data_IF_141312347750
#
_entry.id   IF_141312347750
#
_cell.length_a   1.000
_cell.length_b   1.000
_cell.length_c   1.000
_cell.angle_alpha   90.00
_cell.angle_beta   90.00
_cell.angle_gamma   90.00
#
_symmetry.space_group_name_H-M   'P 1'
#
loop_
_entity.id
_entity.type
_entity.pdbx_description
1 polymer ?
#
# COMPACT_ATOMS: atom_id res chain seq x y z
N UNK A 1 9.66 9.93 10.39
CA UNK A 1 9.09 10.36 9.27
C UNK A 1 7.23 9.82 9.46
N UNK A 2 6.45 11.01 9.05
CA UNK A 2 5.34 10.60 9.30
C UNK A 2 5.04 9.61 7.34
N UNK A 3 4.36 8.60 7.90
CA UNK A 3 3.72 7.74 6.81
C UNK A 3 2.48 6.74 6.94
N UNK A 4 2.19 6.65 5.34
CA UNK A 4 0.61 6.36 5.31
C UNK A 4 0.85 4.85 5.65
N UNK A 5 0.44 4.26 5.69
CA UNK A 5 0.57 2.27 5.33
C UNK A 5 -0.55 1.66 4.51
N UNK A 6 0.25 1.45 3.10
CA UNK A 6 -0.67 0.75 2.46
C UNK A 6 -1.59 -0.64 3.07
N UNK A 7 -2.55 -0.70 3.29
CA UNK A 7 -3.35 -2.44 4.27
C UNK A 7 -4.15 -2.66 2.79
N UNK A 8 -3.97 -4.04 2.60
CA UNK A 8 -4.79 -5.14 2.20
C UNK A 8 -5.28 -5.95 2.70
N UNK A 9 -5.46 -6.30 4.09
CA UNK A 9 -5.79 -6.99 5.07
C UNK A 9 -5.06 -8.00 4.88
N UNK A 10 -3.79 -8.15 4.52
CA UNK A 10 -3.65 -9.42 4.25
C UNK A 10 -1.92 -9.13 5.04
N UNK A 11 -1.10 -10.66 5.64
CA UNK A 11 -0.03 -10.52 6.72
C UNK A 11 0.80 -9.39 6.07
N UNK A 12 1.07 -9.57 5.38
CA UNK A 12 2.23 -8.88 4.28
C UNK A 12 2.49 -7.72 4.68
N UNK A 13 1.30 -6.90 4.05
CA UNK A 13 0.64 -5.16 4.58
C UNK A 13 0.49 -5.15 6.10
N UNK A 14 0.43 -6.03 6.90
CA UNK A 14 0.68 -5.80 8.18
C UNK A 14 1.68 -5.26 9.10
N UNK A 15 2.68 -6.84 8.69
CA UNK A 15 3.76 -7.08 9.22
C UNK A 15 4.78 -5.78 8.31
N UNK A 16 4.76 -5.46 7.07
CA UNK A 16 5.93 -4.29 6.67
C UNK A 16 5.14 -2.82 7.51
N UNK A 17 4.03 -2.93 8.06
CA UNK A 17 3.89 -1.42 8.74
C UNK A 17 4.26 -1.55 10.32
N UNK A 18 3.92 -2.76 10.77
CA UNK A 18 4.76 -3.33 11.83
C UNK A 18 5.87 -3.10 12.25
N UNK A 19 7.04 -3.29 10.87
CA UNK A 19 8.48 -3.53 11.23
C UNK A 19 8.72 -1.51 10.61
N UNK A 20 8.06 -1.21 10.05
CA UNK A 20 8.42 0.62 9.58
C UNK A 20 8.31 1.17 11.43
N UNK A 21 7.11 0.92 12.10
CA UNK A 21 6.51 1.36 12.88
C UNK A 21 7.65 0.74 14.54
N UNK A 22 7.94 -0.53 14.35
CA UNK A 22 8.84 -0.67 15.50
C UNK A 22 10.54 -0.34 15.75
N UNK A 23 10.83 0.77 14.07
CA UNK A 23 11.96 1.00 14.78
C UNK A 23 11.75 2.52 15.49
N UNK A 24 10.87 3.20 15.78
CA UNK A 24 10.63 4.20 16.48
C UNK A 24 10.98 5.47 16.08
N UNK A 25 11.67 5.23 14.84
CA UNK A 25 11.73 6.56 13.67
C UNK A 25 10.65 7.11 12.68
N UNK A 26 9.69 6.13 12.50
CA UNK A 26 8.61 6.45 11.82
C UNK A 26 7.10 6.39 12.33
N UNK A 27 6.42 7.61 12.54
CA UNK A 27 5.18 7.79 13.15
C UNK A 27 4.08 7.23 12.14
N UNK A 28 2.71 6.36 12.40
CA UNK A 28 1.62 6.09 11.51
C UNK A 28 0.86 7.25 11.53
N UNK A 29 0.20 8.07 10.39
CA UNK A 29 -0.66 8.65 10.60
C UNK A 29 -2.02 8.44 9.46
N UNK A 30 -2.15 7.59 9.04
CA UNK A 30 -2.57 7.17 8.55
C UNK A 30 -2.73 5.22 7.66
N UNK A 31 -3.92 4.75 7.45
CA UNK A 31 -3.97 3.01 7.15
C UNK A 31 -4.77 3.92 5.46
N UNK A 32 -4.31 3.34 4.14
CA UNK A 32 -5.11 3.50 2.88
C UNK A 32 -5.11 2.06 2.72
N UNK A 33 -5.75 1.96 1.38
CA UNK A 33 -6.60 1.48 0.77
C UNK A 33 -7.37 1.48 -0.57
N UNK A 34 -6.98 0.70 -1.85
CA UNK A 34 -7.77 0.83 -2.64
C UNK A 34 -8.93 -0.32 -2.82
N UNK A 35 -9.69 -0.30 -3.02
CA UNK A 35 -10.98 -0.81 -2.63
C UNK A 35 -11.46 -1.42 -4.28
N UNK A 36 -12.26 -2.91 -4.70
CA UNK A 36 -13.18 -2.98 -5.94
C UNK A 36 -14.23 -2.35 -5.23
N UNK A 37 -14.86 -2.22 -7.14
CA UNK A 37 -16.18 -1.18 -6.84
C UNK A 37 -17.35 -2.06 -6.29
N UNK A 38 -17.66 -3.24 -6.09
CA UNK A 38 -18.22 -4.43 -5.49
C UNK A 38 -17.40 -4.87 -3.94
N UNK A 39 -18.27 -5.09 -2.86
CA UNK A 39 -17.25 -5.92 -2.10
C UNK A 39 -17.88 -7.10 -2.20
N UNK A 40 -16.62 -8.04 -2.23
CA UNK A 40 -16.80 -9.74 -2.76
C UNK A 40 -16.51 -9.88 -3.83
N UNK A 41 -16.03 -8.75 -4.46
CA UNK A 41 -15.37 -9.28 -5.93
C UNK A 41 -14.28 -9.46 -6.41
N UNK A 42 -13.24 -9.88 -6.34
CA UNK A 42 -11.83 -10.23 -7.13
C UNK A 42 -12.24 -9.08 -8.35
N UNK A 43 -11.57 -8.19 -7.84
CA UNK A 43 -10.68 -7.05 -9.48
C UNK A 43 -9.76 -7.76 -10.20
N UNK A 44 -9.89 -7.86 -11.33
CA UNK A 44 -8.75 -8.60 -12.32
C UNK A 44 -7.50 -7.53 -12.30
N UNK A 45 -7.15 -6.78 -11.20
CA UNK A 45 -5.95 -5.78 -10.87
C UNK A 45 -4.76 -6.37 -10.39
N UNK A 46 -3.39 -6.54 -11.10
CA UNK A 46 -2.24 -6.81 -11.09
C UNK A 46 -1.76 -6.19 -9.24
N UNK A 47 -2.02 -5.29 -9.21
CA UNK A 47 -1.99 -4.70 -7.96
C UNK A 47 -2.47 -4.97 -6.04
N UNK A 48 -3.42 -5.28 -6.60
CA UNK A 48 -4.09 -4.70 -5.49
C UNK A 48 -4.97 -6.24 -5.12
N UNK A 49 -4.69 -6.95 -4.22
CA UNK A 49 -5.69 -7.92 -3.44
C UNK A 49 -6.71 -7.10 -2.87
N UNK A 50 -8.40 -7.78 -3.15
CA UNK A 50 -9.32 -7.59 -2.39
C UNK A 50 -9.76 -8.55 -0.87
N UNK A 51 -8.92 -9.79 -0.68
CA UNK A 51 -9.15 -10.15 0.36
C UNK A 51 -8.78 -9.94 1.39
N UNK A 52 -9.52 -9.72 2.55
CA UNK A 52 -9.55 -9.07 3.69
C UNK A 52 -9.50 -7.77 4.18
N UNK A 53 -10.12 -7.14 3.24
CA UNK A 53 -10.49 -5.63 3.02
C UNK A 53 -11.52 -5.21 4.13
N UNK A 54 -12.27 -6.59 4.05
CA UNK A 54 -13.86 -5.87 5.74
C UNK A 54 -12.74 -5.34 6.97
N UNK A 55 -11.87 -6.34 6.75
CA UNK A 55 -11.18 -5.76 8.69
C UNK A 55 -10.59 -4.59 8.55
N UNK A 56 -9.85 -3.93 7.84
CA UNK A 56 -9.24 -2.50 7.24
C UNK A 56 -9.64 -1.58 8.26
N UNK A 57 -11.55 -1.68 8.30
CA UNK A 57 -11.96 -0.71 9.41
C UNK A 57 -11.54 -0.87 10.58
N UNK A 58 -11.09 -1.76 11.38
CA UNK A 58 -11.15 -2.69 12.57
C UNK A 58 -9.98 -2.73 13.04
N UNK A 59 -8.45 -2.45 11.74
CA UNK A 59 -6.99 -2.21 11.73
C UNK A 59 -6.91 -1.00 12.12
N UNK A 60 -7.75 -0.11 11.50
CA UNK A 60 -7.96 1.53 11.87
C UNK A 60 -8.23 2.22 13.04
N UNK A 61 -9.36 1.47 13.64
CA UNK A 61 -9.57 1.64 14.97
C UNK A 61 -8.68 1.48 16.34
N UNK A 62 -8.18 -0.13 15.84
CA UNK A 62 -7.11 -0.55 16.51
C UNK A 62 -5.46 -0.20 16.24
N UNK A 63 -5.20 0.54 15.77
CA UNK A 63 -4.11 1.64 15.15
C UNK A 63 -4.46 3.45 15.99
N UNK A 64 -5.82 3.24 15.84
CA UNK A 64 -6.47 4.98 16.65
C UNK A 64 -5.39 5.80 15.10
N UNK A 65 -6.00 5.37 13.81
CA UNK A 65 -5.40 6.30 12.90
C UNK A 65 -6.61 6.04 12.23
N UNK A 66 -6.42 7.28 10.89
CA UNK A 66 -7.95 7.70 9.91
C UNK A 66 -7.72 6.49 9.00
N UNK A 67 -8.82 5.54 8.36
CA UNK A 67 -8.70 5.13 7.47
C UNK A 67 -9.30 5.66 5.71
N UNK A 68 -8.17 5.54 4.90
CA UNK A 68 -8.65 6.00 3.67
C UNK A 68 -8.81 5.38 2.53
N UNK A 69 -9.68 5.43 1.86
CA UNK A 69 -10.37 3.97 0.67
C UNK A 69 -10.81 4.88 -0.47
N UNK A 70 -10.62 4.27 -1.58
CA UNK A 70 -10.63 5.03 -2.74
C UNK A 70 -10.75 3.64 -3.49
N UNK A 71 -11.92 3.65 -4.76
CA UNK A 71 -12.50 2.77 -5.32
C UNK A 71 -11.54 2.79 -7.05
N UNK A 72 -11.13 1.12 -6.91
CA UNK A 72 -10.63 1.17 -8.15
C UNK A 72 -11.51 1.60 -8.87
N UNK A 73 -11.22 2.44 -10.29
CA UNK A 73 -11.56 2.60 -11.39
C UNK A 73 -10.84 2.12 -12.58
N UNK A 74 -9.46 2.28 -12.39
CA UNK A 74 -8.15 1.76 -13.53
C UNK A 74 -8.11 0.61 -13.53
N UNK A 75 -7.61 0.09 -14.26
CA UNK A 75 -7.51 -1.15 -15.08
C UNK A 75 -6.22 -1.60 -15.16
N UNK A 76 -5.20 -2.78 -15.49
CA UNK A 76 -3.83 -2.68 -15.56
C UNK A 76 -3.92 -2.47 -17.07
N UNK A 77 -3.62 -1.43 -17.05
CA UNK A 77 -3.60 -0.78 -19.32
C UNK A 77 -2.09 -1.13 -19.12
N UNK A 78 -1.39 -0.61 -18.98
CA UNK A 78 0.28 -0.63 -18.81
C UNK A 78 0.77 -2.03 -17.71
N UNK A 79 1.41 -3.25 -18.60
CA UNK A 79 1.42 -4.16 -18.14
C UNK A 79 3.03 -4.58 -17.84
N UNK A 80 4.31 -3.36 -18.80
CA UNK A 80 5.49 -3.59 -18.70
C UNK A 80 5.95 -3.57 -17.42
N UNK A 81 7.25 -4.47 -17.15
CA UNK A 81 7.90 -3.82 -15.61
C UNK A 81 7.71 -2.45 -15.37
N UNK A 82 8.33 -1.90 -15.84
CA UNK A 82 8.83 -0.05 -15.57
C UNK A 82 7.54 0.49 -16.28
N UNK A 83 7.33 1.28 -15.07
CA UNK A 83 5.66 2.72 -15.30
C UNK A 83 6.63 3.74 -15.36
N UNK A 84 6.72 4.25 -16.43
CA UNK A 84 7.81 5.44 -16.58
C UNK A 84 6.76 6.54 -16.46
N UNK A 85 5.51 6.51 -17.46
CA UNK A 85 4.62 7.41 -17.28
C UNK A 85 3.33 7.18 -17.01
N UNK A 86 2.57 8.43 -16.68
CA UNK A 86 1.19 8.07 -16.00
C UNK A 86 0.52 7.44 -17.36
N UNK A 87 -0.51 6.66 -17.35
CA UNK A 87 -1.53 6.12 -18.27
C UNK A 87 -2.95 6.22 -17.99
N UNK A 88 -3.79 6.59 -18.92
CA UNK A 88 -4.99 7.36 -18.44
C UNK A 88 -5.87 5.73 -18.34
N UNK A 89 -6.67 5.67 -17.75
CA UNK A 89 -7.68 4.33 -16.95
C UNK A 89 -6.57 3.55 -16.29
N UNK A 90 -5.62 3.51 -15.76
CA UNK A 90 -4.48 2.70 -15.54
C UNK A 90 -4.90 3.14 -14.02
N UNK A 91 -4.49 1.84 -13.66
CA UNK A 91 -4.99 1.05 -11.88
C UNK A 91 -4.13 2.13 -10.89
N UNK A 92 -2.89 2.08 -11.53
CA UNK A 92 -1.54 3.28 -10.73
C UNK A 92 -1.94 4.44 -10.27
N UNK A 93 -2.88 5.10 -11.07
CA UNK A 93 -3.54 6.10 -11.11
C UNK A 93 -4.64 5.99 -9.95
N UNK A 94 -5.09 5.68 -9.65
CA UNK A 94 -5.73 5.47 -8.52
C UNK A 94 -5.38 5.68 -7.51
N UNK A 95 -3.98 4.71 -6.86
CA UNK A 95 -3.15 5.27 -6.02
C UNK A 95 -2.84 6.40 -5.90
N UNK A 96 -2.51 7.25 -7.23
CA UNK A 96 -2.05 8.36 -7.49
C UNK A 96 -2.82 9.42 -6.14
N UNK A 97 -4.19 9.37 -6.79
CA UNK A 97 -5.06 10.09 -6.41
C UNK A 97 -5.88 9.97 -4.93
N UNK A 98 -5.56 8.61 -4.40
CA UNK A 98 -5.77 8.58 -3.21
C UNK A 98 -4.78 9.27 -2.37
N UNK A 99 -3.43 8.88 -2.77
CA UNK A 99 -2.40 9.84 -1.91
C UNK A 99 -2.91 10.88 -2.05
N UNK A 100 -2.82 11.48 -3.25
CA UNK A 100 -3.33 13.19 -3.35
C UNK A 100 -4.60 13.40 -2.29
N UNK A 101 -5.29 12.68 -1.70
CA UNK A 101 -6.78 13.19 -1.38
C UNK A 101 -6.29 13.27 0.03
N UNK A 102 -5.53 11.71 0.69
CA UNK A 102 -4.59 11.71 1.90
C UNK A 102 -3.88 13.41 2.32
N UNK A 103 -3.35 13.34 1.33
CA UNK A 103 -2.13 14.77 1.39
C UNK A 103 -3.10 15.88 1.46
N UNK A 104 -4.49 16.00 1.11
CA UNK A 104 -4.99 17.47 1.73
C UNK A 104 -5.25 17.43 2.93
N UNK A 105 -5.52 16.41 3.49
CA UNK A 105 -6.08 16.51 4.88
C UNK A 105 -4.90 16.24 6.02
N UNK A 106 -3.69 15.42 5.58
CA UNK A 106 -2.79 14.90 6.51
C UNK A 106 -1.47 15.07 6.06
N UNK A 107 -0.39 15.92 6.43
CA UNK A 107 0.90 15.87 5.88
C UNK A 107 1.29 14.30 6.17
N UNK A 108 2.69 13.81 5.24
CA UNK A 108 3.17 12.52 5.20
C UNK A 108 4.24 12.72 4.53
N UNK A 109 5.52 11.92 4.93
CA UNK A 109 6.63 12.01 4.28
C UNK A 109 6.95 10.55 3.27
N UNK A 110 6.27 9.79 3.70
CA UNK A 110 6.12 8.31 3.09
C UNK A 110 5.07 7.43 2.85
N UNK A 111 5.07 6.22 1.96
CA UNK A 111 4.12 5.46 2.33
C UNK A 111 4.34 3.82 2.37
N UNK A 112 4.30 3.34 2.85
CA UNK A 112 4.63 1.63 2.81
C UNK A 112 4.09 0.89 1.76
N UNK A 113 4.79 -0.21 1.41
CA UNK A 113 4.30 -0.88 0.69
C UNK A 113 4.96 -2.85 1.18
N UNK A 114 3.60 -3.88 1.36
CA UNK A 114 3.99 -5.24 1.79
C UNK A 114 4.69 -5.92 0.86
N UNK A 115 5.00 -5.44 -0.56
CA UNK A 115 5.64 -6.50 -2.04
C UNK A 115 7.17 -6.94 -1.86
N UNK A 116 6.52 -8.37 -1.28
CA UNK A 116 8.22 -9.15 -1.52
C UNK A 116 9.16 -9.59 -2.20
N UNK A 117 8.78 -10.17 -3.72
CA UNK A 117 9.20 -10.13 -4.82
C UNK A 117 8.48 -9.30 -6.08
N UNK A 118 7.52 -9.25 -5.99
CA UNK A 118 6.31 -8.45 -7.14
C UNK A 118 7.32 -6.88 -7.31
N UNK A 119 8.31 -7.17 -8.69
CA UNK A 119 9.12 -5.49 -8.85
C UNK A 119 7.74 -5.54 -9.48
N UNK A 120 6.69 -5.66 -9.75
CA UNK A 120 5.61 -5.19 -10.78
C UNK A 120 4.43 -4.28 -9.85
N UNK A 121 4.49 -4.63 -8.45
CA UNK A 121 3.92 -3.52 -7.55
C UNK A 121 5.03 -3.04 -6.86
N UNK A 122 6.08 -2.99 -6.54
CA UNK A 122 7.05 -1.80 -5.68
C UNK A 122 6.95 -1.39 -7.23
N UNK A 123 7.18 -1.27 -8.34
CA UNK A 123 7.70 -0.03 -8.92
C UNK A 123 7.21 1.19 -9.46
N UNK A 124 6.28 0.23 -9.21
CA UNK A 124 4.42 1.37 -9.65
C UNK A 124 4.04 2.13 -8.31
N UNK A 125 4.12 1.59 -7.06
CA UNK A 125 4.38 2.55 -5.70
C UNK A 125 5.32 3.55 -5.43
N UNK A 126 6.69 3.37 -6.35
CA UNK A 126 7.58 3.82 -6.56
C UNK A 126 7.58 5.08 -7.13
N UNK A 127 6.89 5.12 -8.64
CA UNK A 127 6.50 5.69 -9.23
C UNK A 127 6.04 6.91 -8.84
N UNK A 128 4.66 6.53 -8.29
CA UNK A 128 3.47 7.43 -7.54
C UNK A 128 4.27 8.41 -6.55
N UNK A 129 4.83 7.69 -5.53
CA UNK A 129 6.07 8.36 -4.40
C UNK A 129 6.86 9.24 -5.20
N UNK A 130 7.84 8.62 -6.26
CA UNK A 130 8.76 10.45 -6.63
C UNK A 130 7.30 11.17 -7.23
N UNK A 131 6.73 10.79 -8.13
CA UNK A 131 5.63 12.03 -8.27
C UNK A 131 4.74 12.84 -7.26
N UNK A 132 4.71 12.30 -6.39
CA UNK A 132 4.28 13.22 -4.82
C UNK A 132 5.53 13.97 -4.53
N UNK A 133 6.88 13.50 -4.79
CA UNK A 133 7.99 13.76 -3.52
C UNK A 133 7.73 13.15 -2.35
N UNK A 134 7.46 12.05 -2.13
CA UNK A 134 7.53 11.25 -1.01
C UNK A 134 8.45 9.91 -1.47
N UNK A 135 8.70 9.44 -0.02
CA UNK A 135 9.03 8.15 -0.07
C UNK A 135 8.52 6.74 0.08
N UNK A 136 9.16 5.67 -0.76
CA UNK A 136 8.54 4.22 -0.51
C UNK A 136 9.21 3.43 0.56
N UNK A 137 8.58 3.25 1.30
CA UNK A 137 9.09 1.74 2.65
C UNK A 137 8.34 0.60 2.22
N UNK A 138 9.55 -0.12 1.49
CA UNK A 138 9.14 -1.70 1.12
C UNK A 138 10.05 -2.57 2.30
N UNK A 139 10.26 -2.71 3.58
CA UNK A 139 10.86 -3.42 4.05
C UNK A 139 11.17 -4.86 4.17
N UNK A 140 9.92 -5.49 3.38
CA UNK A 140 9.93 -7.08 3.13
C UNK A 140 10.28 -7.39 1.48
N UNK A 141 10.77 -6.09 1.01
CA UNK A 141 11.02 -6.65 -0.71
C UNK A 141 13.01 -6.64 -1.07
N UNK A 142 13.05 -8.27 -1.52
CA UNK A 142 14.10 -8.72 -1.86
C UNK A 142 14.06 -9.74 -0.44
N UNK A 143 13.44 -9.74 0.88
CA UNK A 143 13.87 -10.91 1.61
C UNK A 143 13.37 -12.10 1.51
N UNK A 144 14.07 -12.93 2.47
CA UNK A 144 13.65 -14.58 2.22
C UNK A 144 12.41 -14.46 2.70
N UNK A 145 10.97 -15.58 1.76
CA UNK A 145 9.95 -15.72 2.74
C UNK A 145 9.44 -16.74 3.95
N UNK A 146 10.73 -17.48 3.76
CA UNK A 146 10.44 -18.53 5.26
C UNK A 146 11.18 -17.58 6.21
N UNK A 147 12.70 -17.07 6.27
CA UNK A 147 12.88 -16.07 6.92
C UNK A 147 11.72 -15.33 7.66
N UNK A 148 11.50 -14.70 6.66
CA UNK A 148 9.93 -13.25 7.11
C UNK A 148 8.89 -14.18 7.47
N UNK A 149 8.19 -15.71 7.23
CA UNK A 149 7.17 -15.58 7.98
C UNK A 149 7.78 -16.45 9.27
N UNK A 150 9.04 -17.19 9.87
CA UNK A 150 9.30 -17.36 11.04
C UNK A 150 9.39 -15.86 11.91
N UNK A 151 9.91 -14.79 11.18
CA UNK A 151 9.76 -13.59 12.03
C UNK A 151 8.14 -13.45 12.06
N UNK A 152 7.69 -13.26 11.63
CA UNK A 152 6.38 -13.02 11.92
C UNK A 152 5.67 -13.88 13.20
N UNK A 153 5.90 -15.07 13.27
CA UNK A 153 5.55 -16.14 14.38
C UNK A 153 5.97 -16.04 15.61
N UNK A 154 7.09 -15.42 15.40
CA UNK A 154 8.44 -15.07 16.43
C UNK A 154 7.57 -13.61 17.35
N UNK A 155 7.25 -13.05 16.67
CA UNK A 155 7.03 -11.40 16.95
C UNK A 155 5.61 -11.24 17.85
#
# INVERSE_FOLDING_TARGET
>A
MKFVALLSGGKDSCYAMHLISSNGQNELVAVANLKPHESGKETDSYMYQTVGQDVLELHAKALNVPLYQRVIRGKPVHQAMEYNSPVDGDEVEDLYELLCDIRRDIEFDAVSCGAIHSNYQRLRAENVCQRLGIKLLSPLWGRDQIELLNEMIDS
#
